data_IF_660945651553
#
_entry.id   IF_660945651553
#
_cell.length_a   1.000
_cell.length_b   1.000
_cell.length_c   1.000
_cell.angle_alpha   90.00
_cell.angle_beta   90.00
_cell.angle_gamma   90.00
#
_symmetry.space_group_name_H-M   'P 1'
#
loop_
_entity.id
_entity.type
_entity.pdbx_description
1 polymer ?
#
# COMPACT_ATOMS: atom_id res chain seq x y z
N UNK A 1 -4.84 -2.14 -24.80
CA UNK A 1 -3.59 -1.97 -24.15
C UNK A 1 -2.52 -3.43 -25.10
N UNK A 2 -1.51 -3.13 -25.12
CA UNK A 2 -0.66 -4.47 -25.58
C UNK A 2 -0.81 -5.75 -24.71
N UNK A 3 -0.12 -6.76 -25.31
CA UNK A 3 -0.15 -8.16 -24.09
C UNK A 3 0.92 -7.69 -23.30
N UNK A 4 2.21 -7.23 -23.74
CA UNK A 4 3.22 -6.97 -23.53
C UNK A 4 3.61 -5.92 -22.59
N UNK A 5 2.47 -4.64 -22.85
CA UNK A 5 2.91 -3.50 -21.88
C UNK A 5 2.13 -4.13 -19.76
N UNK A 6 0.76 -4.95 -20.37
CA UNK A 6 0.32 -5.67 -19.23
C UNK A 6 1.13 -6.28 -18.38
N UNK A 7 1.70 -7.96 -18.90
CA UNK A 7 3.17 -8.11 -18.47
C UNK A 7 3.96 -6.89 -17.78
N UNK A 8 4.62 -6.32 -18.41
CA UNK A 8 5.49 -5.31 -17.25
C UNK A 8 4.71 -4.56 -16.20
N UNK A 9 3.62 -3.99 -16.56
CA UNK A 9 2.44 -3.15 -15.52
C UNK A 9 2.64 -3.90 -14.27
N UNK A 10 2.30 -5.41 -14.86
CA UNK A 10 1.87 -7.16 -13.49
C UNK A 10 3.40 -7.28 -12.43
N UNK A 11 3.99 -6.97 -13.54
CA UNK A 11 5.54 -7.49 -12.97
C UNK A 11 6.23 -6.07 -11.94
N UNK A 12 5.70 -5.18 -12.61
CA UNK A 12 6.15 -3.94 -11.62
C UNK A 12 5.58 -3.73 -10.44
N UNK A 13 3.69 -4.30 -10.48
CA UNK A 13 3.51 -4.43 -9.14
C UNK A 13 4.01 -5.12 -8.11
N UNK A 14 4.19 -6.34 -9.05
CA UNK A 14 4.60 -7.81 -8.19
C UNK A 14 6.27 -6.81 -7.18
N UNK A 15 7.02 -6.78 -8.14
CA UNK A 15 8.23 -6.25 -7.54
C UNK A 15 8.36 -5.42 -6.60
N UNK A 16 7.57 -4.18 -6.54
CA UNK A 16 6.98 -3.61 -5.56
C UNK A 16 6.60 -4.11 -3.98
N UNK A 17 5.52 -5.22 -4.73
CA UNK A 17 5.54 -5.86 -2.95
C UNK A 17 6.37 -6.64 -3.10
N UNK A 18 7.50 -7.26 -3.78
CA UNK A 18 8.40 -8.13 -3.10
C UNK A 18 9.39 -7.14 -2.40
N UNK A 19 9.78 -6.03 -3.21
CA UNK A 19 10.66 -5.00 -2.06
C UNK A 19 9.98 -4.79 -0.95
N UNK A 20 8.68 -3.98 -0.85
CA UNK A 20 8.22 -3.51 0.23
C UNK A 20 8.11 -4.91 1.42
N UNK A 21 8.00 -5.84 1.32
CA UNK A 21 7.75 -7.12 2.20
C UNK A 21 8.83 -7.58 2.64
N UNK A 22 9.85 -7.16 1.88
CA UNK A 22 11.38 -7.59 2.78
C UNK A 22 11.59 -6.00 3.59
N UNK A 23 12.07 -4.76 2.25
CA UNK A 23 12.39 -3.60 3.03
C UNK A 23 11.74 -3.14 4.39
N UNK A 24 10.54 -3.36 5.16
CA UNK A 24 9.79 -3.07 5.84
C UNK A 24 10.29 -3.46 7.18
N UNK A 25 10.49 -5.34 7.28
CA UNK A 25 10.57 -5.75 8.15
C UNK A 25 12.20 -5.95 8.29
N UNK A 26 13.24 -5.53 7.55
CA UNK A 26 14.55 -5.17 7.78
C UNK A 26 14.54 -3.96 8.40
N UNK A 27 13.87 -2.81 8.31
CA UNK A 27 13.95 -1.49 8.83
C UNK A 27 13.35 -1.90 10.27
N UNK A 28 12.51 -2.69 10.48
CA UNK A 28 12.48 -2.69 11.79
C UNK A 28 12.62 -3.74 12.70
N UNK A 29 13.58 -4.21 11.99
CA UNK A 29 14.46 -5.73 12.56
C UNK A 29 14.98 -5.50 13.87
N UNK A 30 15.60 -4.47 14.27
CA UNK A 30 16.47 -4.14 15.22
C UNK A 30 15.47 -3.76 16.75
N UNK A 31 14.13 -2.83 16.60
CA UNK A 31 13.38 -2.98 17.11
C UNK A 31 12.51 -3.97 17.52
N UNK A 32 12.05 -5.23 16.32
CA UNK A 32 11.05 -6.71 17.01
C UNK A 32 12.47 -7.34 17.91
N UNK A 33 13.54 -7.40 17.83
CA UNK A 33 14.35 -7.99 18.18
C UNK A 33 14.90 -7.91 19.69
N UNK A 34 14.22 -6.29 19.89
CA UNK A 34 14.69 -5.57 21.54
C UNK A 34 13.68 -6.06 22.39
N UNK A 35 14.01 -7.35 23.51
CA UNK A 35 12.57 -7.70 24.75
C UNK A 35 11.79 -6.42 25.09
N UNK A 36 10.85 -7.20 24.92
CA UNK A 36 9.92 -6.50 25.40
C UNK A 36 9.70 -5.24 26.90
N UNK A 37 10.05 -5.62 27.21
CA UNK A 37 10.52 -4.30 28.94
C UNK A 37 11.73 -3.18 28.20
N UNK A 38 12.51 -3.26 27.64
CA UNK A 38 13.41 -2.11 26.85
C UNK A 38 13.19 -1.78 25.63
N UNK A 39 11.83 -2.25 24.64
CA UNK A 39 11.21 -1.65 23.45
C UNK A 39 10.65 -0.70 23.54
N UNK A 40 10.11 -0.56 24.82
CA UNK A 40 9.50 0.97 24.73
C UNK A 40 10.65 2.27 24.67
N UNK A 41 12.05 2.06 25.38
CA UNK A 41 13.26 2.64 25.08
C UNK A 41 13.68 3.07 23.76
N UNK A 42 13.19 1.60 23.09
CA UNK A 42 13.87 1.81 21.50
C UNK A 42 13.60 2.92 20.80
N UNK A 43 14.67 3.47 20.07
CA UNK A 43 14.71 5.02 19.26
C UNK A 43 13.50 4.89 18.22
N UNK A 44 13.36 3.46 17.40
CA UNK A 44 12.12 3.82 16.39
C UNK A 44 10.56 2.89 16.94
N UNK A 45 10.37 3.29 18.88
CA UNK A 45 9.43 3.09 18.84
C UNK A 45 8.41 3.80 18.37
N UNK A 46 8.42 4.72 18.08
CA UNK A 46 7.24 5.77 17.73
C UNK A 46 6.92 4.93 16.49
N UNK A 47 8.16 4.77 15.64
CA UNK A 47 7.85 4.44 14.36
C UNK A 47 6.81 3.08 14.27
N UNK A 48 7.58 2.49 14.74
CA UNK A 48 6.70 0.67 14.63
C UNK A 48 5.95 -0.09 15.67
N UNK A 49 5.81 0.77 17.36
CA UNK A 49 4.69 0.08 17.89
C UNK A 49 3.02 -0.05 16.64
N UNK A 50 2.38 -1.05 17.89
CA UNK A 50 1.39 -1.14 16.73
C UNK A 50 0.50 0.16 16.68
N UNK A 51 0.79 1.41 16.90
CA UNK A 51 -0.52 2.26 16.93
C UNK A 51 0.90 3.63 16.11
N UNK A 52 1.99 3.05 15.96
CA UNK A 52 2.93 4.02 15.24
C UNK A 52 2.64 4.16 14.00
N UNK A 53 3.48 5.18 13.30
CA UNK A 53 3.76 6.35 12.55
C UNK A 53 3.27 5.00 11.41
N UNK A 54 4.62 4.21 11.12
CA UNK A 54 4.31 3.30 9.68
C UNK A 54 2.93 2.40 9.71
N UNK A 55 3.20 1.70 10.02
CA UNK A 55 1.82 0.50 10.22
C UNK A 55 0.54 1.35 10.08
N UNK A 56 0.41 2.48 11.07
CA UNK A 56 -0.87 3.11 11.17
C UNK A 56 -0.71 4.01 9.30
N UNK A 57 0.22 4.67 9.19
CA UNK A 57 0.31 5.49 7.85
C UNK A 57 -0.17 4.41 7.18
N UNK A 58 0.22 3.26 6.72
CA UNK A 58 0.32 2.42 5.46
C UNK A 58 -1.42 1.88 5.38
N UNK A 59 -2.02 1.97 6.80
CA UNK A 59 -3.24 1.42 6.45
C UNK A 59 -4.14 2.51 6.11
N UNK A 60 -4.07 3.61 6.61
CA UNK A 60 -4.37 4.94 5.76
C UNK A 60 -4.84 4.70 4.56
N UNK A 61 -3.29 5.09 4.39
CA UNK A 61 -2.92 5.39 2.24
C UNK A 61 -3.78 4.02 1.79
N UNK A 62 -3.72 2.73 2.57
CA UNK A 62 -4.57 1.92 1.84
C UNK A 62 -5.95 2.30 1.62
N UNK A 63 -6.53 2.45 3.22
CA UNK A 63 -7.99 2.54 2.75
C UNK A 63 -8.48 3.48 2.08
N UNK A 64 -7.75 4.82 1.64
CA UNK A 64 -7.94 5.38 0.98
C UNK A 64 -7.78 5.23 -0.36
N UNK A 65 -6.39 4.28 -0.89
CA UNK A 65 -6.54 3.68 -2.00
C UNK A 65 -7.96 2.89 -2.66
N UNK A 66 -8.19 2.11 -1.86
CA UNK A 66 -9.69 1.01 -1.78
C UNK A 66 -10.56 2.37 -2.07
N UNK A 67 -10.92 3.32 -1.16
CA UNK A 67 -12.21 4.10 -1.30
C UNK A 67 -12.15 5.13 -2.67
N UNK A 68 -10.48 5.14 -2.98
CA UNK A 68 -10.55 6.38 -4.47
C UNK A 68 -11.07 4.96 -5.70
N UNK A 69 -10.39 4.11 -5.35
CA UNK A 69 -10.49 2.77 -6.30
C UNK A 69 -11.90 2.30 -6.70
N UNK A 70 -12.62 1.94 -5.65
CA UNK A 70 -13.86 1.83 -5.93
C UNK A 70 -14.63 2.66 -6.06
N UNK A 71 -14.21 3.55 -5.19
CA UNK A 71 -15.25 5.09 -5.60
C UNK A 71 -15.22 5.60 -7.03
N UNK A 72 -14.31 5.54 -7.50
CA UNK A 72 -13.68 6.11 -9.01
C UNK A 72 -14.47 4.86 -10.11
N UNK A 73 -14.55 3.35 -9.63
CA UNK A 73 -15.26 2.65 -10.54
C UNK A 73 -16.92 2.95 -10.50
N UNK A 74 -17.47 3.07 -9.07
CA UNK A 74 -18.67 3.07 -8.90
C UNK A 74 -19.01 4.47 -9.55
N UNK A 75 -18.52 5.68 -9.76
CA UNK A 75 -18.74 6.68 -10.37
C UNK A 75 -18.58 6.88 -12.12
N UNK A 76 -17.85 6.17 -12.17
CA UNK A 76 -17.63 5.92 -13.86
C UNK A 76 -19.15 4.94 -14.29
N UNK A 77 -19.17 4.41 -13.76
CA UNK A 77 -20.69 3.38 -14.19
C UNK A 77 -21.54 4.02 -14.06
N UNK A 78 -22.11 5.68 -12.90
CA UNK A 78 -23.46 6.04 -12.63
C UNK A 78 -22.96 7.39 -13.07
N UNK A 79 -22.14 7.97 -13.45
CA UNK A 79 -22.01 9.43 -13.38
C UNK A 79 -21.98 9.78 -15.05
N UNK A 80 -22.94 10.44 -15.41
CA UNK A 80 -22.60 10.75 -17.35
C UNK A 80 -21.32 11.66 -17.37
N UNK A 81 -21.03 12.28 -16.62
CA UNK A 81 -19.52 12.92 -16.88
C UNK A 81 -18.56 12.23 -16.74
N UNK A 82 -18.25 10.63 -16.64
CA UNK A 82 -17.20 9.94 -16.55
C UNK A 82 -17.21 8.79 -17.08
N UNK A 83 -18.46 8.93 -18.43
CA UNK A 83 -18.80 8.02 -18.84
C UNK A 83 -17.66 7.92 -20.10
N UNK A 84 -16.70 8.49 -20.13
CA UNK A 84 -15.45 8.60 -21.23
C UNK A 84 -14.39 8.24 -20.81
N UNK A 85 -13.86 8.75 -19.61
CA UNK A 85 -13.09 8.33 -18.76
C UNK A 85 -12.10 7.02 -18.68
N UNK A 86 -11.41 6.71 -19.95
CA UNK A 86 -10.57 5.48 -19.80
C UNK A 86 -11.15 4.16 -20.86
N UNK A 87 -10.59 2.96 -21.22
CA UNK A 87 -11.38 2.28 -21.28
C UNK A 87 -11.71 1.10 -20.41
N UNK A 88 -13.13 1.19 -20.53
CA UNK A 88 -13.95 0.14 -19.28
C UNK A 88 -13.97 -1.48 -20.50
N UNK A 89 -12.72 -1.98 -20.29
CA UNK A 89 -12.53 -3.60 -20.79
C UNK A 89 -13.42 -4.37 -20.19
N UNK A 90 -14.86 -4.77 -21.05
CA UNK A 90 -15.42 -5.59 -20.96
C UNK A 90 -14.58 -7.15 -19.52
#
# INVERSE_FOLDING_TARGET
MSKTLQYIVNIFYGLIVVVAAFYIPFQAYDYYSTPLESRFFHPSHDMFKPSGFVGHGLGILGSLLMVIGVGVYMARKRLRAFRRLGLLKH
#
